data_IF_404442442530
#
_entry.id   IF_404442442530
#
_cell.length_a   1.000
_cell.length_b   1.000
_cell.length_c   1.000
_cell.angle_alpha   90.00
_cell.angle_beta   90.00
_cell.angle_gamma   90.00
#
_symmetry.space_group_name_H-M   'P 1'
#
loop_
_entity.id
_entity.type
_entity.pdbx_description
1 polymer ?
#
# COMPACT_ATOMS: atom_id res chain seq x y z
N UNK A 1 -2.30 7.80 -18.82
CA UNK A 1 -1.19 6.18 -18.71
C UNK A 1 -0.66 6.16 -17.42
N UNK A 2 -0.82 5.02 -16.97
CA UNK A 2 0.30 5.01 -15.80
C UNK A 2 1.86 5.21 -16.16
N UNK A 3 2.67 6.07 -15.12
CA UNK A 3 3.61 6.24 -15.25
C UNK A 3 4.54 6.34 -13.79
N UNK A 4 5.42 5.53 -13.64
CA UNK A 4 6.01 5.21 -12.11
C UNK A 4 6.73 6.55 -11.57
N UNK A 5 7.10 7.64 -12.13
CA UNK A 5 7.51 9.01 -11.55
C UNK A 5 6.06 9.54 -11.14
N UNK A 6 4.76 9.15 -11.54
CA UNK A 6 3.63 10.19 -10.90
C UNK A 6 3.84 9.23 -9.35
N UNK A 7 4.15 7.91 -9.58
CA UNK A 7 3.60 7.38 -8.03
C UNK A 7 4.66 7.64 -7.35
N UNK A 8 5.90 8.17 -7.79
CA UNK A 8 6.80 8.49 -6.30
C UNK A 8 6.70 10.15 -6.08
N UNK A 9 6.83 10.59 -7.00
CA UNK A 9 6.28 12.57 -6.76
C UNK A 9 4.94 12.16 -5.97
N UNK A 10 3.56 11.24 -6.12
CA UNK A 10 2.77 11.39 -4.92
C UNK A 10 3.10 10.57 -4.05
N UNK A 11 3.99 9.92 -3.88
CA UNK A 11 4.66 9.87 -2.25
C UNK A 11 5.52 10.81 -1.44
N UNK A 12 6.28 11.29 -2.22
CA UNK A 12 7.06 12.13 -2.24
C UNK A 12 5.80 13.92 -1.68
N UNK A 13 5.17 14.60 -2.57
CA UNK A 13 4.26 15.23 -1.84
C UNK A 13 3.56 15.24 -0.55
N UNK A 14 2.80 13.60 -0.45
CA UNK A 14 2.35 13.62 0.90
C UNK A 14 3.31 13.84 2.09
N UNK A 15 4.42 13.00 2.12
CA UNK A 15 5.77 13.20 3.04
C UNK A 15 6.24 15.10 3.01
N UNK A 16 6.07 15.57 1.84
CA UNK A 16 6.05 17.27 1.99
C UNK A 16 5.02 18.00 2.59
N UNK A 17 4.25 17.54 2.31
CA UNK A 17 2.52 18.33 3.26
C UNK A 17 2.90 17.93 4.65
N UNK A 18 3.11 16.34 4.97
CA UNK A 18 3.37 16.06 6.52
C UNK A 18 4.43 17.10 7.23
N UNK A 19 5.23 17.56 6.58
CA UNK A 19 6.73 18.36 6.85
C UNK A 19 6.21 19.48 6.95
N UNK A 20 5.88 20.32 5.87
CA UNK A 20 5.41 21.41 5.75
C UNK A 20 3.96 22.33 6.86
N UNK A 21 2.89 21.31 6.86
CA UNK A 21 1.77 21.70 7.78
C UNK A 21 2.13 20.72 8.96
N UNK A 22 2.53 19.97 9.51
CA UNK A 22 2.65 19.16 10.35
C UNK A 22 2.75 19.82 12.06
N UNK A 23 2.67 19.42 13.05
CA UNK A 23 2.90 17.93 12.96
C UNK A 23 1.90 16.91 12.73
N UNK A 24 1.61 15.57 11.84
CA UNK A 24 0.94 14.51 12.06
C UNK A 24 1.51 13.76 12.53
N UNK A 25 0.57 13.04 13.58
CA UNK A 25 1.21 11.92 14.67
C UNK A 25 1.17 10.35 13.21
N UNK A 26 -0.14 10.82 12.31
CA UNK A 26 -0.10 9.31 11.94
C UNK A 26 -1.31 9.83 10.45
N UNK A 27 -1.06 9.03 10.17
CA UNK A 27 -1.86 8.79 8.12
C UNK A 27 -3.20 8.13 8.19
N UNK A 28 -4.09 8.36 7.58
CA UNK A 28 -5.70 7.78 7.15
C UNK A 28 -5.49 7.85 6.20
N UNK A 29 -6.02 6.34 5.73
CA UNK A 29 -6.63 6.36 4.47
C UNK A 29 -7.53 6.00 3.88
N UNK A 30 -8.48 5.97 3.16
CA UNK A 30 -9.38 5.29 2.58
C UNK A 30 -9.79 4.85 1.18
N UNK A 31 -10.23 3.50 0.94
CA UNK A 31 -9.84 2.74 -0.33
C UNK A 31 -8.17 3.19 -0.82
N UNK A 32 -8.06 3.54 -2.29
CA UNK A 32 -6.99 3.86 -2.88
C UNK A 32 -6.05 4.57 -2.12
N UNK A 33 -6.86 5.76 -1.10
CA UNK A 33 -5.93 6.56 -0.43
C UNK A 33 -5.13 5.72 0.67
N UNK A 34 -5.75 4.72 1.13
CA UNK A 34 -5.22 3.63 2.05
C UNK A 34 -4.18 3.02 1.58
N UNK A 35 -4.38 2.58 0.20
CA UNK A 35 -3.60 2.06 -0.36
C UNK A 35 -2.36 2.77 -0.55
N UNK A 36 -2.22 3.95 -0.98
CA UNK A 36 -1.10 5.34 -0.90
C UNK A 36 -0.89 5.80 0.15
N UNK A 37 -1.38 5.74 1.24
CA UNK A 37 -0.97 5.67 2.41
C UNK A 37 0.06 4.56 3.15
N UNK A 38 -0.21 3.03 2.35
CA UNK A 38 0.61 2.31 3.19
C UNK A 38 1.95 2.18 1.86
N UNK A 39 1.90 2.65 0.77
CA UNK A 39 3.22 2.62 -0.04
C UNK A 39 4.07 3.86 0.11
N UNK A 40 3.30 5.29 1.05
CA UNK A 40 4.52 5.93 1.35
C UNK A 40 4.66 5.65 2.25
N UNK A 41 4.18 4.68 3.32
CA UNK A 41 5.22 4.07 4.74
C UNK A 41 6.15 3.32 4.32
N UNK A 42 5.66 2.00 3.61
CA UNK A 42 6.88 1.49 3.14
C UNK A 42 7.67 1.89 2.42
N UNK A 43 7.77 2.79 1.17
CA UNK A 43 8.57 2.98 0.70
C UNK A 43 9.57 4.12 1.57
N UNK A 44 9.08 4.62 1.96
CA UNK A 44 9.53 5.76 3.21
C UNK A 44 10.88 4.71 4.30
N UNK A 45 10.32 3.85 4.80
CA UNK A 45 11.30 3.10 5.07
C UNK A 45 12.30 2.38 4.62
N UNK A 46 11.90 1.98 3.30
CA UNK A 46 12.94 0.96 2.07
C UNK A 46 14.23 2.08 2.18
N UNK A 47 13.74 3.53 1.73
CA UNK A 47 14.55 4.48 1.78
C UNK A 47 15.15 4.90 3.44
N UNK A 48 15.00 4.97 3.89
CA UNK A 48 15.57 5.56 5.66
C UNK A 48 16.19 4.80 6.37
N UNK A 49 15.74 3.50 5.97
CA UNK A 49 15.94 2.14 6.64
C UNK A 49 15.58 2.22 8.03
N UNK A 50 16.37 1.66 9.01
CA UNK A 50 15.55 1.58 10.64
C UNK A 50 16.37 2.65 11.15
N UNK A 51 15.19 3.86 10.99
CA UNK A 51 15.23 5.58 11.78
C UNK A 51 13.94 5.15 13.34
N UNK A 52 14.65 5.56 14.00
CA UNK A 52 13.92 6.09 15.39
C UNK A 52 12.19 6.42 15.54
N UNK A 53 11.37 6.34 16.35
CA UNK A 53 10.41 6.42 15.71
C UNK A 53 10.09 8.22 16.10
N UNK A 54 10.53 8.49 16.94
CA UNK A 54 10.46 10.12 16.66
C UNK A 54 11.11 10.88 15.36
N UNK A 55 11.38 10.43 15.24
CA UNK A 55 12.37 10.63 13.63
C UNK A 55 11.22 10.48 12.01
N UNK A 56 10.47 9.49 12.39
CA UNK A 56 9.79 9.24 11.45
C UNK A 56 8.73 9.72 10.88
N UNK A 57 8.31 10.26 9.73
CA UNK A 57 7.11 11.00 9.29
C UNK A 57 5.60 10.84 10.26
N UNK A 58 5.08 9.64 10.20
CA UNK A 58 4.02 8.96 10.91
C UNK A 58 4.52 8.07 11.76
N UNK A 59 3.64 8.46 13.18
CA UNK A 59 4.12 7.11 13.96
C UNK A 59 3.09 6.33 14.15
N UNK A 60 2.16 6.49 13.37
CA UNK A 60 0.39 5.22 13.61
C UNK A 60 -0.23 5.30 12.08
N UNK A 61 -0.82 4.31 11.46
CA UNK A 61 -1.78 4.65 10.42
C UNK A 61 -3.26 3.69 10.61
N UNK A 62 -4.16 4.47 9.94
CA UNK A 62 -5.50 4.46 9.69
C UNK A 62 -5.59 3.60 8.23
N UNK A 63 -6.32 2.72 8.38
CA UNK A 63 -6.37 1.59 6.67
C UNK A 63 -8.09 1.46 6.89
N UNK A 64 -8.99 2.19 6.02
CA UNK A 64 -10.36 2.08 5.57
C UNK A 64 -10.33 1.24 4.52
N UNK A 65 -10.38 -0.16 4.03
CA UNK A 65 -10.91 -0.25 2.59
C UNK A 65 -9.55 -0.81 1.82
N UNK A 66 -8.38 -0.62 2.17
CA UNK A 66 -7.08 -0.58 1.81
C UNK A 66 -6.92 -1.95 0.86
N UNK A 67 -6.16 -1.34 -0.38
CA UNK A 67 -5.75 -2.28 -0.97
C UNK A 67 -4.68 -2.26 -1.11
N UNK A 68 -3.62 -3.61 -1.54
CA UNK A 68 -2.41 -4.11 -1.31
C UNK A 68 -1.82 -2.97 -2.03
N UNK A 69 -0.88 -2.66 -1.37
CA UNK A 69 0.34 -1.64 -1.69
C UNK A 69 0.83 -2.18 -2.73
N UNK A 70 1.52 -0.80 -3.82
CA UNK A 70 2.57 -1.53 -4.17
C UNK A 70 3.92 -1.04 -4.16
N UNK A 71 4.91 -1.18 -4.36
CA UNK A 71 6.48 -0.57 -4.33
C UNK A 71 7.16 -0.55 -5.20
N UNK A 72 7.75 0.93 -5.71
CA UNK A 72 8.45 1.64 -6.80
C UNK A 72 9.74 1.36 -6.69
N UNK A 73 10.43 0.51 -7.41
CA UNK A 73 12.05 0.46 -7.44
C UNK A 73 12.37 0.56 -8.74
N UNK A 74 14.17 1.17 -8.65
CA UNK A 74 15.02 1.11 -9.42
C UNK A 74 15.52 -0.33 -10.59
N UNK A 75 15.12 -0.38 -11.47
CA UNK A 75 15.57 -1.53 -11.93
C UNK A 75 17.50 -1.39 -12.18
N UNK A 76 18.13 -2.48 -12.31
CA UNK A 76 19.72 -2.25 -12.65
C UNK A 76 19.78 -2.52 -14.54
N UNK A 77 19.06 -3.29 -14.63
CA UNK A 77 19.01 -4.15 -16.32
C UNK A 77 17.69 -3.95 -16.83
N UNK A 78 17.87 -3.59 -18.02
CA UNK A 78 15.99 -3.91 -18.90
C UNK A 78 15.80 -5.16 -18.67
N UNK A 79 14.87 -5.59 -18.16
CA UNK A 79 14.11 -7.31 -17.98
C UNK A 79 13.74 -7.55 -19.18
N UNK A 80 13.82 -9.12 -19.32
CA UNK A 80 13.21 -9.59 -20.75
C UNK A 80 11.03 -9.21 -20.57
N UNK A 81 10.99 -8.70 -21.05
CA UNK A 81 9.37 -9.04 -21.45
C UNK A 81 8.68 -10.04 -20.82
N UNK A 82 7.64 -10.73 -20.48
CA UNK A 82 7.38 -11.65 -20.30
C UNK A 82 5.44 -11.80 -20.96
N UNK A 83 5.01 -13.04 -20.93
CA UNK A 83 4.34 -12.69 -21.64
C UNK A 83 2.75 -13.41 -20.44
N UNK A 84 2.10 -12.41 -20.18
CA UNK A 84 1.44 -12.97 -18.79
C UNK A 84 0.47 -14.27 -18.93
N UNK A 85 0.59 -15.06 -18.23
CA UNK A 85 -0.59 -16.06 -18.42
C UNK A 85 -1.90 -15.32 -18.41
N UNK A 86 -2.30 -15.05 -19.14
CA UNK A 86 -4.20 -14.48 -18.87
C UNK A 86 -5.07 -15.74 -18.48
N UNK A 87 -4.63 -16.49 -18.40
CA UNK A 87 -5.70 -17.46 -17.80
C UNK A 87 -6.23 -17.57 -16.57
N UNK A 88 -5.12 -16.68 -15.50
CA UNK A 88 -4.52 -16.69 -13.98
C UNK A 88 -5.93 -15.38 -14.06
N UNK A 89 -6.53 -15.30 -13.12
CA UNK A 89 -7.68 -14.42 -12.98
C UNK A 89 -6.87 -13.13 -12.51
N UNK A 90 -5.64 -13.18 -11.60
CA UNK A 90 -4.59 -12.30 -11.08
C UNK A 90 -4.09 -11.63 -11.83
N UNK A 91 -3.68 -12.32 -13.38
CA UNK A 91 -3.02 -11.52 -14.17
C UNK A 91 -3.85 -10.54 -14.61
N UNK A 92 -4.80 -11.07 -15.10
CA UNK A 92 -5.83 -10.10 -15.58
C UNK A 92 -6.19 -8.64 -15.14
N UNK A 93 -6.29 -8.99 -13.60
CA UNK A 93 -6.71 -7.97 -12.75
C UNK A 93 -5.55 -7.01 -12.41
N UNK A 94 -4.59 -7.22 -12.59
CA UNK A 94 -3.21 -6.99 -12.66
C UNK A 94 -3.30 -5.72 -13.71
N UNK A 95 -3.37 -6.55 -15.29
CA UNK A 95 -3.34 -5.59 -16.26
C UNK A 95 -4.42 -4.37 -16.61
N UNK A 96 -5.15 -4.96 -15.71
CA UNK A 96 -6.81 -3.78 -15.73
C UNK A 96 -6.25 -2.78 -14.59
N UNK A 97 -5.63 -3.16 -13.94
CA UNK A 97 -5.47 -2.08 -12.79
C UNK A 97 -4.44 -0.84 -13.59
N UNK A 98 -3.34 -1.43 -14.60
CA UNK A 98 -2.55 -0.36 -15.43
C UNK A 98 -3.43 0.36 -16.41
N UNK A 99 -5.03 0.54 -16.42
CA UNK A 99 -5.26 0.68 -17.35
C UNK A 99 -4.35 1.22 -18.92
N UNK A 100 -4.05 -0.51 -18.97
CA UNK A 100 -3.47 -0.56 -20.22
C UNK A 100 -4.63 -0.26 -21.79
N UNK A 101 -4.34 0.72 -22.18
CA UNK A 101 -5.86 0.50 -23.39
C UNK A 101 -5.27 -0.90 -24.35
N UNK A 102 -5.89 -1.31 -24.81
CA UNK A 102 -5.58 -2.48 -25.35
C UNK A 102 -5.62 -2.35 -26.73
N UNK A 103 -6.14 -1.31 -26.91
CA UNK A 103 -6.85 -0.65 -29.05
C UNK A 103 -5.71 -0.11 -29.11
N UNK A 104 -4.77 0.76 -28.39
CA UNK A 104 -3.99 1.72 -28.16
C UNK A 104 -2.18 1.32 -28.39
N UNK A 105 -2.26 0.16 -27.70
CA UNK A 105 -0.97 -0.66 -28.25
C UNK A 105 0.26 0.11 -27.20
N UNK A 106 -0.72 1.30 -26.12
CA UNK A 106 0.33 2.18 -25.54
C UNK A 106 -0.15 1.76 -23.96
N UNK A 107 1.27 1.00 -23.57
CA UNK A 107 2.14 0.87 -22.03
C UNK A 107 3.08 1.69 -22.06
N UNK A 108 3.41 2.40 -20.90
CA UNK A 108 5.40 3.01 -20.64
C UNK A 108 5.31 1.74 -19.76
N UNK A 109 4.62 0.66 -19.20
CA UNK A 109 5.10 -0.55 -18.80
C UNK A 109 4.66 -1.65 -19.32
N UNK A 110 5.35 -2.56 -19.11
CA UNK A 110 5.55 -4.05 -20.03
C UNK A 110 5.63 -4.49 -18.51
N UNK A 111 4.95 -5.87 -18.59
CA UNK A 111 5.05 -7.44 -17.43
C UNK A 111 6.72 -7.95 -17.73
N UNK A 112 7.73 -7.85 -16.40
CA UNK A 112 8.58 -8.51 -16.32
C UNK A 112 8.74 -9.81 -15.36
N UNK A 113 9.70 -10.19 -15.28
CA UNK A 113 10.07 -10.89 -13.83
C UNK A 113 11.12 -9.96 -12.88
N UNK A 114 11.05 -10.07 -11.68
CA UNK A 114 11.53 -9.12 -10.62
C UNK A 114 13.65 -9.73 -11.09
N UNK A 115 14.30 -8.91 -11.26
CA UNK A 115 15.64 -9.24 -11.28
C UNK A 115 15.88 -9.79 -10.65
N UNK A 116 15.84 -9.56 -9.08
CA UNK A 116 15.99 -10.50 -8.22
C UNK A 116 16.33 -12.12 -8.45
N UNK A 117 15.26 -12.68 -9.90
CA UNK A 117 15.25 -14.06 -9.89
C UNK A 117 14.56 -14.90 -9.11
N UNK A 118 13.19 -14.07 -8.40
CA UNK A 118 12.23 -14.51 -7.38
C UNK A 118 11.28 -15.37 -8.08
N UNK A 119 10.73 -15.21 -9.09
CA UNK A 119 9.42 -15.62 -9.91
C UNK A 119 8.60 -14.75 -9.87
N UNK A 120 8.88 -13.62 -8.81
CA UNK A 120 7.65 -12.29 -8.68
C UNK A 120 7.57 -11.45 -10.04
N UNK A 121 6.37 -11.05 -10.42
CA UNK A 121 6.27 -10.72 -11.80
C UNK A 121 5.59 -8.93 -11.45
N UNK A 122 6.24 -8.51 -12.49
CA UNK A 122 6.54 -6.90 -12.11
C UNK A 122 6.14 -6.20 -13.50
N UNK A 123 6.05 -4.68 -13.15
CA UNK A 123 6.05 -3.76 -14.18
C UNK A 123 6.85 -2.58 -14.68
N UNK A 124 7.18 -2.50 -15.77
CA UNK A 124 8.48 -1.83 -15.99
C UNK A 124 8.59 -1.34 -16.59
N UNK A 125 9.24 0.47 -17.25
CA UNK A 125 9.36 0.67 -18.31
C UNK A 125 10.87 0.71 -18.61
N UNK A 126 11.59 -0.36 -18.51
CA UNK A 126 13.09 -0.77 -18.48
C UNK A 126 14.14 0.35 -17.27
N UNK A 127 13.31 1.25 -16.60
CA UNK A 127 14.28 1.76 -16.20
C UNK A 127 13.87 1.80 -14.33
N UNK A 128 11.84 2.28 -14.14
CA UNK A 128 11.49 1.37 -12.93
C UNK A 128 10.96 0.54 -13.01
N UNK A 129 10.71 -0.17 -11.81
CA UNK A 129 9.67 -1.12 -11.46
C UNK A 129 8.97 -1.25 -10.44
N UNK A 130 7.89 -1.89 -10.82
CA UNK A 130 6.43 -1.84 -9.86
C UNK A 130 5.91 -2.91 -9.36
N UNK A 131 6.01 -3.33 -8.23
CA UNK A 131 5.45 -4.88 -7.96
C UNK A 131 4.42 -4.47 -6.47
N UNK A 132 3.52 -5.48 -6.81
CA UNK A 132 2.16 -5.58 -5.65
C UNK A 132 3.39 -6.45 -4.44
N UNK A 133 2.94 -5.75 -3.32
CA UNK A 133 3.88 -6.37 -2.22
C UNK A 133 2.89 -7.47 -1.39
N UNK A 134 3.80 -8.40 -0.78
CA UNK A 134 3.36 -9.69 -0.19
C UNK A 134 4.23 -10.40 1.22
N UNK A 135 3.18 -10.14 1.51
CA UNK A 135 3.59 -10.73 3.04
C UNK A 135 4.39 -12.08 3.29
N UNK A 136 4.45 -12.65 2.44
CA UNK A 136 5.00 -14.31 2.33
C UNK A 136 6.22 -13.69 1.52
N UNK A 137 6.45 -12.64 0.51
CA UNK A 137 7.93 -12.91 0.04
C UNK A 137 8.60 -11.79 0.81
N UNK A 138 7.88 -10.56 1.41
CA UNK A 138 8.52 -9.19 1.75
C UNK A 138 8.66 -9.65 3.35
N UNK A 139 8.20 -10.04 3.89
CA UNK A 139 7.50 -10.08 5.52
C UNK A 139 6.52 -8.91 5.85
N UNK A 140 7.19 -8.45 7.33
CA UNK A 140 6.57 -7.42 7.67
C UNK A 140 7.07 -6.27 7.76
N UNK A 141 6.12 -5.18 6.26
CA UNK A 141 6.73 -3.99 6.04
C UNK A 141 6.55 -2.78 6.90
N UNK A 142 5.23 -3.23 7.68
CA UNK A 142 4.77 -1.98 8.60
C UNK A 142 4.41 -2.40 9.97
N UNK A 143 5.79 -1.31 10.52
CA UNK A 143 5.72 -1.75 12.00
C UNK A 143 5.85 -1.06 12.85
N UNK A 144 4.71 -0.02 12.31
CA UNK A 144 4.02 1.05 13.09
C UNK A 144 2.96 0.50 13.99
N UNK A 145 2.49 1.23 15.06
CA UNK A 145 0.67 0.67 15.08
C UNK A 145 -0.39 1.24 13.89
N UNK A 146 -1.07 0.04 13.54
CA UNK A 146 -2.49 0.46 12.84
C UNK A 146 -3.73 0.15 13.44
N UNK A 147 -4.68 0.65 12.22
CA UNK A 147 -5.69 -0.10 12.78
C UNK A 147 -6.11 -0.21 10.99
N UNK A 148 -7.03 -1.61 10.87
CA UNK A 148 -7.73 -1.42 9.60
C UNK A 148 -9.10 -1.98 9.85
N UNK A 149 -9.53 -1.26 9.12
CA UNK A 149 -11.03 -0.69 9.32
C UNK A 149 -11.59 -1.41 7.95
N UNK A 150 -12.18 -2.37 7.62
CA UNK A 150 -12.32 -3.19 6.80
C UNK A 150 -13.47 -4.39 6.63
N UNK A 151 -14.38 -4.62 5.21
CA UNK A 151 -15.46 -5.74 5.34
C UNK A 151 -14.99 -7.30 5.03
N UNK A 152 -15.30 -8.02 6.31
CA UNK A 152 -15.08 -9.49 5.86
C UNK A 152 -15.21 -10.43 4.81
N UNK A 153 -16.35 -9.76 3.88
CA UNK A 153 -17.33 -9.81 2.64
C UNK A 153 -16.70 -9.49 1.37
N UNK A 154 -15.91 -8.59 2.03
CA UNK A 154 -14.96 -7.81 0.57
C UNK A 154 -14.05 -8.81 0.40
N UNK A 155 -13.46 -8.57 -1.23
CA UNK A 155 -12.32 -9.50 -1.97
C UNK A 155 -11.14 -8.85 -0.51
N UNK A 156 -10.16 -9.91 -0.98
CA UNK A 156 -9.15 -10.12 0.34
C UNK A 156 -7.73 -9.32 -0.26
N UNK A 157 -7.93 -8.88 -1.35
CA UNK A 157 -7.26 -7.47 -1.50
C UNK A 157 -7.59 -6.15 -1.17
N UNK A 158 -8.97 -6.13 -0.79
CA UNK A 158 -9.56 -5.44 -0.18
C UNK A 158 -9.27 -4.75 1.19
N UNK A 159 -8.15 -5.35 2.07
CA UNK A 159 -7.52 -4.87 2.92
C UNK A 159 -6.75 -6.28 4.39
N UNK A 160 -7.15 -7.62 3.87
CA UNK A 160 -6.28 -8.33 4.54
C UNK A 160 -4.75 -8.53 4.08
N UNK A 161 -4.44 -8.91 3.01
CA UNK A 161 -3.34 -8.71 2.54
C UNK A 161 -2.43 -7.40 2.92
N UNK A 162 -3.13 -6.33 3.06
CA UNK A 162 -2.29 -5.03 3.57
C UNK A 162 -2.55 -5.19 4.63
N UNK A 163 -3.26 -6.16 5.94
CA UNK A 163 -2.90 -5.89 7.10
C UNK A 163 -2.26 -7.56 7.43
N UNK A 164 -1.28 -8.21 6.19
CA UNK A 164 -0.47 -9.05 6.34
C UNK A 164 1.00 -8.40 6.73
N UNK A 165 0.77 -7.39 6.26
CA UNK A 165 2.04 -6.75 6.12
C UNK A 165 2.70 -5.85 7.27
N UNK A 166 1.81 -5.88 8.10
CA UNK A 166 1.40 -4.99 9.25
C UNK A 166 2.15 -5.64 10.00
N UNK A 167 2.73 -5.50 11.11
CA UNK A 167 3.24 -6.01 12.48
C UNK A 167 2.16 -6.22 13.64
N UNK A 168 1.94 -7.76 13.65
CA UNK A 168 1.19 -8.08 14.42
C UNK A 168 0.71 -7.65 15.60
N UNK A 169 2.07 -7.68 16.35
CA UNK A 169 1.61 -6.52 17.83
C UNK A 169 1.32 -5.84 18.12
N UNK A 170 1.23 -4.54 17.04
CA UNK A 170 1.06 -3.48 16.86
C UNK A 170 -0.38 -3.24 15.97
N UNK A 171 -0.66 -4.40 15.33
CA UNK A 171 -2.18 -4.32 14.28
C UNK A 171 -2.74 -4.62 14.87
N UNK A 172 -4.29 -3.95 14.87
CA UNK A 172 -5.47 -4.12 15.28
C UNK A 172 -6.76 -4.30 13.95
N UNK A 173 -7.67 -4.56 14.10
CA UNK A 173 -8.96 -5.36 12.50
C UNK A 173 -10.38 -4.58 13.50
N UNK A 174 -10.74 -3.76 12.50
CA UNK A 174 -12.36 -3.11 12.64
C UNK A 174 -13.31 -3.95 11.26
N UNK A 175 -14.28 -4.71 11.93
CA UNK A 175 -15.13 -5.57 10.56
C UNK A 175 -16.14 -4.42 10.79
N UNK A 176 -16.27 -4.23 9.19
CA UNK A 176 -17.83 -3.80 8.77
C UNK A 176 -18.45 -4.28 8.12
N UNK A 177 -19.93 -4.18 8.22
CA UNK A 177 -20.89 -4.37 6.60
C UNK A 177 -20.88 -4.03 5.54
N UNK A 178 -20.40 -2.89 5.64
CA UNK A 178 -20.58 -1.99 4.51
C UNK A 178 -19.61 -2.14 2.74
N UNK A 179 -19.69 -3.73 3.31
CA UNK A 179 -18.67 -3.92 1.81
C UNK A 179 -17.77 -2.98 1.15
N UNK A 180 -16.93 -2.77 0.24
CA UNK A 180 -16.35 -1.34 -0.08
C UNK A 180 -16.17 0.13 0.74
N UNK A 181 -17.48 0.22 0.86
CA UNK A 181 -17.91 1.35 1.09
C UNK A 181 -17.70 1.80 2.47
N UNK A 182 -17.39 3.08 2.83
CA UNK A 182 -17.29 3.87 4.33
C UNK A 182 -17.89 3.24 5.29
N UNK A 183 -17.67 3.06 6.66
CA UNK A 183 -18.25 2.72 7.59
C UNK A 183 -19.40 3.97 8.10
N UNK A 184 -20.33 3.47 8.57
CA UNK A 184 -21.73 4.58 9.03
C UNK A 184 -22.48 4.22 10.43
N UNK A 185 -22.88 4.98 10.78
CA UNK A 185 -23.88 4.93 11.65
C UNK A 185 -22.94 5.32 13.06
N UNK A 186 -23.95 5.70 14.30
CA UNK A 186 -23.39 6.45 14.98
C UNK A 186 -22.91 5.56 16.39
N UNK A 187 -22.84 4.29 16.31
CA UNK A 187 -22.44 3.46 17.63
C UNK A 187 -20.96 2.97 16.50
N UNK A 188 -21.36 2.89 15.55
CA UNK A 188 -19.76 1.87 15.12
C UNK A 188 -18.93 3.34 14.30
N UNK A 189 -19.36 3.98 14.00
CA UNK A 189 -18.44 5.06 13.99
C UNK A 189 -17.53 6.12 15.57
N UNK A 190 -18.63 5.56 16.64
CA UNK A 190 -18.06 6.14 17.74
C UNK A 190 -17.07 5.02 18.21
N UNK A 191 -17.54 3.85 18.12
CA UNK A 191 -16.01 2.53 18.11
C UNK A 191 -14.99 2.52 17.25
N UNK A 192 -14.95 2.94 16.14
CA UNK A 192 -14.18 3.00 15.26
C UNK A 192 -13.01 4.54 15.62
N UNK A 193 -13.99 5.26 16.25
CA UNK A 193 -13.19 6.34 16.47
C UNK A 193 -12.47 6.18 18.10
N UNK A 194 -12.85 5.38 18.98
CA UNK A 194 -12.11 5.39 20.13
C UNK A 194 -11.13 3.92 19.79
N UNK A 195 -11.05 2.79 18.93
CA UNK A 195 -9.97 2.68 18.56
C UNK A 195 -8.54 3.31 17.30
N UNK A 196 -9.14 4.26 16.92
CA UNK A 196 -8.08 5.08 16.39
C UNK A 196 -7.38 5.91 17.29
N UNK A 197 -8.27 6.09 18.55
CA UNK A 197 -6.93 6.86 20.10
C UNK A 197 -6.42 6.10 20.16
N UNK A 198 -7.01 5.00 20.68
CA UNK A 198 -5.68 3.63 21.41
C UNK A 198 -5.01 3.05 20.34
N UNK A 199 -5.28 3.30 18.94
CA UNK A 199 -3.71 3.14 18.10
C UNK A 199 -2.89 3.98 18.26
N UNK A 200 -3.47 5.60 18.17
CA UNK A 200 -3.04 6.63 18.41
C UNK A 200 -1.56 6.84 19.72
N UNK A 201 -2.66 6.20 20.39
CA UNK A 201 -1.82 5.94 22.24
C UNK A 201 -0.64 4.88 22.07
N UNK A 202 -0.82 4.01 21.58
CA UNK A 202 -0.18 2.64 20.96
C UNK A 202 1.43 3.60 20.46
N UNK A 203 1.12 4.59 19.72
CA UNK A 203 2.48 5.13 19.07
C UNK A 203 3.30 6.16 20.12
N UNK A 204 2.83 6.31 20.95
CA UNK A 204 3.23 6.82 22.27
C UNK A 204 4.46 6.42 23.46
N UNK A 205 3.99 4.58 23.16
CA UNK A 205 4.33 3.88 24.21
C UNK A 205 5.85 3.08 23.44
N UNK A 206 5.89 3.10 21.92
CA UNK A 206 6.91 2.98 20.92
C UNK A 206 8.42 3.66 20.94
#
# INVERSE_FOLDING_TARGET
MLDLNDILETEQQVLQLAAENGPYDGILGYSQGATLAAQVLIQNAHETGHIPNRERPFKFAIFFNGATPSRVFKVASKPAPIVPDLTQPLALKFLHAMKANPLLGSTCLYPAEHPAGSGRQILTDGTLGMMKCDAALDGKLIRLPTLHVRCQTDEAEHGEELYNLCEANVAEQYFHIHKHDFPRGYNEMREIARLIRETAERACEL
#
